data_IF_777078036347
#
_entry.id   IF_777078036347
#
_cell.length_a   1.000
_cell.length_b   1.000
_cell.length_c   1.000
_cell.angle_alpha   90.00
_cell.angle_beta   90.00
_cell.angle_gamma   90.00
#
_symmetry.space_group_name_H-M   'P 1'
#
loop_
_entity.id
_entity.type
_entity.pdbx_description
1 polymer ?
#
# COMPACT_ATOMS: atom_id res chain seq x y z
N UNK A 1 9.57 11.04 5.38
CA UNK A 1 7.89 11.93 5.58
C UNK A 1 7.07 10.49 5.32
N UNK A 2 6.24 10.23 6.51
CA UNK A 2 4.92 9.15 6.77
C UNK A 2 4.01 9.13 5.48
N UNK A 3 3.39 8.68 4.93
CA UNK A 3 2.49 8.60 3.65
C UNK A 3 1.43 9.60 3.74
N UNK A 4 0.94 9.95 5.20
CA UNK A 4 -0.20 10.27 5.40
C UNK A 4 -0.28 11.41 6.11
N UNK A 5 1.50 12.07 6.85
CA UNK A 5 1.36 13.04 7.48
C UNK A 5 1.14 14.11 6.71
N UNK A 6 0.61 15.69 7.35
CA UNK A 6 0.96 16.55 6.51
C UNK A 6 1.59 17.26 6.68
N UNK A 7 2.20 18.33 5.69
CA UNK A 7 3.29 18.78 5.05
C UNK A 7 2.90 20.11 6.15
N UNK A 8 2.25 20.63 6.07
CA UNK A 8 2.48 22.22 6.87
C UNK A 8 0.85 22.20 7.27
N UNK A 9 0.70 23.65 8.37
CA UNK A 9 -0.46 23.43 8.94
C UNK A 9 -1.92 24.08 8.16
N UNK A 10 -2.16 24.15 6.84
CA UNK A 10 -3.16 23.80 6.01
C UNK A 10 -2.94 22.68 5.52
N UNK A 11 -2.45 21.86 5.20
CA UNK A 11 -2.54 20.34 5.15
C UNK A 11 -3.63 19.74 6.70
N UNK A 12 -2.79 20.07 7.67
CA UNK A 12 -3.90 19.68 9.01
C UNK A 12 -5.34 20.70 8.87
N UNK A 13 -5.26 21.57 8.68
CA UNK A 13 -7.04 22.21 9.02
C UNK A 13 -7.23 21.83 7.75
N UNK A 14 -7.17 21.33 6.58
CA UNK A 14 -8.11 21.04 5.92
C UNK A 14 -8.04 19.70 5.45
N UNK A 15 -7.47 18.72 6.06
CA UNK A 15 -7.34 17.34 6.30
C UNK A 15 -9.08 16.67 6.51
N UNK A 16 -9.94 17.65 7.32
CA UNK A 16 -11.28 16.94 7.27
C UNK A 16 -12.13 17.01 5.96
N UNK A 17 -11.38 18.65 5.28
CA UNK A 17 -12.25 18.39 3.87
C UNK A 17 -11.80 17.57 2.90
N UNK A 18 -10.48 17.18 2.74
CA UNK A 18 -9.80 16.33 1.98
C UNK A 18 -10.61 14.88 2.04
N UNK A 19 -10.78 14.37 3.11
CA UNK A 19 -11.18 13.10 3.49
C UNK A 19 -12.36 13.15 3.09
N UNK A 20 -13.14 14.21 2.41
CA UNK A 20 -14.06 14.08 1.87
C UNK A 20 -14.11 13.40 0.36
N UNK A 21 -12.84 13.79 -0.54
CA UNK A 21 -12.31 13.12 -1.84
C UNK A 21 -12.55 11.78 -1.97
N UNK A 22 -13.21 11.15 -3.26
CA UNK A 22 -13.10 9.22 -3.21
C UNK A 22 -11.81 9.22 -4.03
N UNK A 23 -10.68 10.05 -3.40
CA UNK A 23 -8.74 9.54 -3.89
C UNK A 23 -8.68 8.80 -2.59
N UNK A 24 -7.92 7.82 -2.91
CA UNK A 24 -6.98 7.27 -2.41
C UNK A 24 -5.83 7.81 -1.87
N UNK A 25 -4.76 7.69 -0.60
CA UNK A 25 -3.89 7.77 -0.11
C UNK A 25 -4.06 9.34 0.88
N UNK A 26 -5.62 9.38 1.26
CA UNK A 26 -5.54 10.80 1.74
C UNK A 26 -5.41 10.35 3.05
N UNK A 27 -5.81 9.57 3.75
CA UNK A 27 -5.34 8.88 5.35
C UNK A 27 -5.61 7.95 5.26
N UNK A 28 -5.66 6.89 4.25
CA UNK A 28 -5.51 5.23 3.99
C UNK A 28 -5.67 4.89 2.65
N UNK A 29 -5.29 3.47 2.36
CA UNK A 29 -4.02 3.33 1.71
C UNK A 29 -5.35 3.13 0.09
N UNK A 30 -6.67 3.06 0.58
CA UNK A 30 -8.08 2.91 -0.62
C UNK A 30 -8.86 3.99 -0.60
N UNK A 31 -9.46 3.85 -1.53
CA UNK A 31 -10.49 5.08 -1.83
C UNK A 31 -11.46 5.29 -0.64
N UNK A 32 -11.60 6.16 0.71
CA UNK A 32 -12.48 6.22 1.60
C UNK A 32 -12.96 7.25 1.86
N UNK A 33 -13.67 8.45 1.07
CA UNK A 33 -14.08 9.24 1.42
C UNK A 33 -15.28 9.43 2.37
N UNK A 34 -15.16 10.46 3.46
CA UNK A 34 -15.30 10.64 4.92
C UNK A 34 -16.43 12.42 4.85
N UNK A 35 -17.17 12.12 4.92
CA UNK A 35 -18.33 13.41 4.80
C UNK A 35 -18.04 14.17 6.26
N UNK A 36 -17.74 12.99 7.45
CA UNK A 36 -18.83 13.57 9.09
C UNK A 36 -17.30 14.40 9.61
N UNK A 37 -15.91 14.22 8.67
CA UNK A 37 -14.86 15.20 9.61
C UNK A 37 -15.40 16.81 8.94
N UNK A 38 -15.65 17.19 7.92
CA UNK A 38 -15.91 18.28 7.21
C UNK A 38 -17.12 18.76 8.04
N UNK A 39 -18.18 17.96 8.40
CA UNK A 39 -19.06 18.17 9.06
C UNK A 39 -19.27 18.50 10.21
N UNK A 40 -18.53 17.76 10.84
CA UNK A 40 -18.28 18.26 12.39
C UNK A 40 -17.28 19.49 12.43
N UNK A 41 -16.41 19.83 12.00
CA UNK A 41 -16.18 20.74 11.96
C UNK A 41 -16.77 22.20 11.53
N UNK A 42 -17.60 21.78 10.28
CA UNK A 42 -18.56 23.34 10.36
C UNK A 42 -19.67 23.28 11.13
N UNK A 43 -20.42 21.82 11.69
CA UNK A 43 -21.14 21.98 12.58
C UNK A 43 -20.74 22.94 14.13
N UNK A 44 -19.33 22.73 14.54
CA UNK A 44 -18.36 23.10 15.50
C UNK A 44 -18.30 24.91 15.10
N UNK A 45 -17.74 25.24 14.18
CA UNK A 45 -17.69 26.32 13.84
C UNK A 45 -19.54 27.57 13.72
N UNK A 46 -19.90 26.66 13.42
CA UNK A 46 -22.25 27.47 13.22
C UNK A 46 -22.06 27.39 14.48
N UNK A 47 -21.69 26.25 16.08
CA UNK A 47 -21.97 26.31 17.04
C UNK A 47 -21.42 27.65 17.90
N UNK A 48 -20.19 27.55 17.54
CA UNK A 48 -19.11 28.68 17.70
C UNK A 48 -19.75 29.91 17.59
N UNK A 49 -19.91 30.14 16.27
CA UNK A 49 -20.82 31.71 15.59
C UNK A 49 -21.94 32.69 16.88
N UNK A 50 -22.81 31.21 16.57
CA UNK A 50 -24.17 31.33 17.52
C UNK A 50 -23.78 31.18 18.94
N UNK A 51 -23.08 30.67 19.61
CA UNK A 51 -22.11 31.37 21.15
C UNK A 51 -21.94 32.87 20.74
N UNK A 52 -21.19 33.23 20.36
CA UNK A 52 -20.90 35.13 19.95
C UNK A 52 -21.89 35.39 19.58
N UNK A 53 -23.05 34.96 19.03
CA UNK A 53 -24.57 35.75 19.07
C UNK A 53 -25.08 36.18 20.15
N UNK A 54 -24.76 35.24 21.05
CA UNK A 54 -25.51 34.98 22.63
C UNK A 54 -26.45 34.23 22.49
N UNK A 55 -26.72 33.09 21.19
CA UNK A 55 -27.99 32.64 21.13
C UNK A 55 -27.65 30.84 21.48
N UNK A 56 -27.92 30.85 23.15
CA UNK A 56 -27.37 29.61 24.19
C UNK A 56 -28.24 28.34 23.08
N UNK A 57 -27.54 27.11 22.99
CA UNK A 57 -28.09 26.13 22.88
C UNK A 57 -29.19 25.35 23.50
N UNK A 58 -30.05 24.83 23.13
CA UNK A 58 -31.05 24.43 23.65
C UNK A 58 -30.59 23.14 24.73
N UNK A 59 -29.76 22.17 24.22
CA UNK A 59 -29.67 20.88 24.94
C UNK A 59 -28.24 21.03 25.43
N UNK A 60 -28.26 20.48 26.68
CA UNK A 60 -26.77 19.96 27.30
C UNK A 60 -25.50 19.71 26.12
N UNK A 61 -25.13 20.62 25.90
CA UNK A 61 -23.70 20.77 24.80
C UNK A 61 -22.49 20.00 25.57
N UNK A 62 -22.61 19.72 26.75
CA UNK A 62 -21.00 19.25 27.49
C UNK A 62 -20.72 17.94 27.21
N UNK A 63 -22.13 16.75 26.70
CA UNK A 63 -21.31 15.70 25.94
C UNK A 63 -20.91 15.74 24.60
N UNK A 64 -21.42 16.70 23.86
CA UNK A 64 -21.06 16.69 22.63
C UNK A 64 -19.18 17.35 22.60
N UNK A 65 -19.65 18.70 23.30
CA UNK A 65 -18.41 19.38 23.63
C UNK A 65 -16.93 18.54 24.28
N UNK A 66 -17.50 17.95 24.89
CA UNK A 66 -16.37 16.58 25.76
C UNK A 66 -15.83 16.08 24.79
N UNK A 67 -16.68 15.34 23.70
CA UNK A 67 -16.72 14.18 22.71
C UNK A 67 -15.62 14.87 21.15
N UNK A 68 -16.41 16.63 21.25
CA UNK A 68 -15.43 16.85 20.38
C UNK A 68 -13.70 17.58 20.55
N UNK A 69 -13.39 17.78 21.84
CA UNK A 69 -12.13 17.76 22.32
C UNK A 69 -11.73 16.79 22.55
N UNK A 70 -12.05 15.70 22.81
CA UNK A 70 -11.05 14.24 22.63
C UNK A 70 -11.17 14.09 21.57
N UNK A 71 -11.91 14.16 20.23
CA UNK A 71 -11.93 14.04 19.26
C UNK A 71 -10.38 15.24 18.41
N UNK A 72 -10.61 16.11 18.53
CA UNK A 72 -9.64 17.23 18.25
C UNK A 72 -8.31 17.04 19.10
N UNK A 73 -8.48 16.49 19.87
CA UNK A 73 -6.74 16.42 20.57
C UNK A 73 -6.09 15.14 19.92
N UNK A 74 -6.81 13.88 19.79
CA UNK A 74 -6.83 12.63 19.53
C UNK A 74 -6.38 13.03 17.46
N UNK A 75 -6.92 13.53 17.07
CA UNK A 75 -6.69 13.75 15.73
C UNK A 75 -5.01 14.51 15.33
N UNK A 76 -5.33 15.69 16.18
CA UNK A 76 -3.67 16.35 16.44
C UNK A 76 -2.73 15.24 16.81
N UNK A 77 -2.88 14.32 17.85
CA UNK A 77 -1.77 13.55 17.99
C UNK A 77 -1.73 12.48 16.69
N UNK A 78 -2.76 12.28 16.15
CA UNK A 78 -3.04 11.06 15.21
C UNK A 78 -1.91 11.44 14.03
N UNK A 79 -2.53 13.01 13.79
CA UNK A 79 -1.52 13.71 12.47
C UNK A 79 -0.42 14.21 12.59
N UNK A 80 0.49 14.48 13.72
CA UNK A 80 1.52 14.28 14.26
C UNK A 80 2.43 13.34 14.43
N UNK A 81 1.67 12.30 14.70
CA UNK A 81 2.43 10.68 14.58
C UNK A 81 2.54 9.93 13.19
N UNK A 82 1.41 9.75 12.44
CA UNK A 82 1.34 8.91 11.29
C UNK A 82 0.75 8.90 10.17
N UNK A 83 -0.82 9.93 10.60
CA UNK A 83 -1.94 10.72 9.42
C UNK A 83 -2.71 8.85 9.23
N UNK A 84 -2.10 7.88 9.09
CA UNK A 84 -3.10 6.53 8.48
C UNK A 84 -3.93 6.49 9.83
N UNK A 85 -5.29 6.06 8.72
CA UNK A 85 -6.18 6.08 9.21
C UNK A 85 -6.34 4.79 9.97
N UNK A 86 -5.52 3.45 10.19
CA UNK A 86 -5.83 2.21 10.89
C UNK A 86 -5.75 2.49 11.85
N UNK A 87 -4.72 3.40 12.41
CA UNK A 87 -4.18 3.41 13.74
C UNK A 87 -5.68 4.96 14.04
N UNK A 88 -6.58 5.31 13.57
CA UNK A 88 -7.27 6.39 13.93
C UNK A 88 -9.10 5.78 13.88
N UNK A 89 -9.10 4.44 13.46
CA UNK A 89 -10.42 3.49 13.53
C UNK A 89 -11.36 4.02 14.92
N UNK A 90 -10.90 4.19 16.06
CA UNK A 90 -11.64 4.03 17.01
C UNK A 90 -12.70 5.81 16.98
N UNK A 91 -11.53 7.11 16.91
CA UNK A 91 -12.14 8.22 16.24
C UNK A 91 -13.09 8.16 15.26
N UNK A 92 -12.92 7.41 13.87
CA UNK A 92 -13.92 7.21 12.68
C UNK A 92 -15.03 6.49 13.36
N UNK A 93 -15.10 6.08 14.24
CA UNK A 93 -16.62 5.12 14.73
C UNK A 93 -17.33 6.27 15.97
N UNK A 94 -16.39 7.29 16.65
CA UNK A 94 -17.02 7.95 17.43
C UNK A 94 -17.87 9.28 16.52
N UNK A 95 -17.11 9.39 15.77
CA UNK A 95 -17.56 10.42 13.94
C UNK A 95 -19.26 10.72 14.22
N UNK A 96 -19.72 9.81 14.08
CA UNK A 96 -20.74 9.28 14.00
C UNK A 96 -21.96 9.98 15.09
N UNK A 97 -21.95 9.22 16.31
CA UNK A 97 -22.63 10.14 17.58
C UNK A 97 -22.31 11.47 17.76
N UNK A 98 -20.62 11.64 17.25
CA UNK A 98 -20.24 13.46 17.77
C UNK A 98 -21.08 14.08 16.96
N UNK A 99 -21.41 13.60 15.55
CA UNK A 99 -22.16 14.35 14.28
C UNK A 99 -23.37 14.86 14.85
N UNK A 100 -23.94 13.96 15.24
CA UNK A 100 -25.85 13.82 15.47
C UNK A 100 -25.62 14.55 16.80
N UNK A 101 -24.84 14.20 18.23
CA UNK A 101 -24.93 15.37 19.24
C UNK A 101 -24.89 17.01 18.90
N UNK A 102 -23.61 17.00 17.96
CA UNK A 102 -23.65 18.28 17.31
C UNK A 102 -24.81 19.24 16.69
N UNK A 103 -25.27 18.55 15.85
CA UNK A 103 -27.14 18.60 15.09
C UNK A 103 -28.00 18.62 16.30
N UNK A 104 -27.97 18.26 17.51
CA UNK A 104 -29.09 18.48 18.58
C UNK A 104 -28.59 19.42 19.39
N UNK A 105 -27.40 20.19 19.24
CA UNK A 105 -26.80 21.46 19.86
C UNK A 105 -27.52 22.59 19.25
N UNK A 106 -27.97 22.35 17.78
CA UNK A 106 -27.90 23.29 16.73
C UNK A 106 -29.72 23.58 17.43
N UNK A 107 -29.88 25.22 17.35
CA UNK A 107 -31.20 25.99 17.73
C UNK A 107 -32.35 25.84 16.76
N UNK A 108 -32.69 24.76 16.26
CA UNK A 108 -33.31 24.74 14.76
C UNK A 108 -34.64 23.69 15.58
N UNK A 109 -35.57 23.44 14.27
CA UNK A 109 -36.65 22.44 15.08
C UNK A 109 -36.17 21.11 14.55
N UNK A 110 -36.59 20.02 15.53
CA UNK A 110 -36.55 18.58 15.35
C UNK A 110 -36.82 18.06 13.61
N UNK A 111 -37.47 18.90 13.20
CA UNK A 111 -37.70 17.99 11.89
C UNK A 111 -36.26 18.10 10.69
N UNK A 112 -35.86 19.69 11.03
CA UNK A 112 -34.87 20.14 10.51
C UNK A 112 -33.45 19.18 10.81
N UNK A 113 -33.55 19.06 12.26
CA UNK A 113 -32.19 17.83 12.56
C UNK A 113 -32.35 17.01 12.10
N UNK A 114 -33.80 16.19 11.94
CA UNK A 114 -33.83 14.53 11.09
C UNK A 114 -33.31 14.81 9.82
N UNK A 115 -33.69 16.29 9.28
CA UNK A 115 -33.33 16.11 7.88
C UNK A 115 -31.78 16.45 8.08
N UNK A 116 -30.82 17.08 8.36
CA UNK A 116 -29.89 17.23 7.97
C UNK A 116 -29.27 16.05 8.63
N UNK A 117 -29.12 14.96 9.64
CA UNK A 117 -28.98 13.91 9.82
C UNK A 117 -28.98 12.53 8.56
N UNK A 118 -30.36 12.55 7.99
CA UNK A 118 -31.14 12.08 7.17
C UNK A 118 -29.92 12.35 5.79
N UNK A 119 -29.66 13.66 5.50
CA UNK A 119 -29.22 14.31 4.07
C UNK A 119 -27.26 13.52 4.63
N UNK A 120 -26.95 14.02 5.91
CA UNK A 120 -25.63 13.90 5.86
C UNK A 120 -25.12 12.15 5.75
N UNK A 121 -26.22 11.33 6.24
CA UNK A 121 -26.20 9.78 6.14
C UNK A 121 -26.64 9.46 4.51
N UNK A 122 -27.17 10.10 3.83
CA UNK A 122 -27.24 9.79 2.27
C UNK A 122 -26.16 10.19 1.76
N UNK A 123 -25.63 11.20 1.67
CA UNK A 123 -24.82 12.30 1.18
C UNK A 123 -23.06 10.99 1.13
N UNK A 124 -22.93 10.50 2.74
CA UNK A 124 -21.91 9.37 3.20
C UNK A 124 -22.26 8.15 2.34
N UNK A 125 -23.53 7.48 2.37
CA UNK A 125 -23.58 6.54 1.37
C UNK A 125 -23.69 6.35 0.09
N UNK A 126 -24.31 8.04 -1.00
CA UNK A 126 -23.94 8.19 -1.56
C UNK A 126 -22.18 7.96 -2.52
N UNK A 127 -21.74 9.00 -1.47
CA UNK A 127 -20.10 8.50 -1.78
C UNK A 127 -19.43 7.45 -1.52
N UNK A 128 -19.82 6.75 -0.90
CA UNK A 128 -19.24 5.19 -0.86
C UNK A 128 -19.82 4.18 -1.46
N UNK A 129 -20.88 4.45 -2.01
CA UNK A 129 -21.49 4.03 -3.37
C UNK A 129 -20.93 4.06 -5.13
N UNK A 130 -20.47 5.61 -4.78
CA UNK A 130 -19.90 5.95 -5.79
C UNK A 130 -17.92 5.44 -5.89
N UNK A 131 -17.78 5.15 -4.93
CA UNK A 131 -16.42 4.80 -4.57
C UNK A 131 -16.43 3.76 -3.43
N UNK A 132 -16.67 2.31 -4.00
CA UNK A 132 -16.91 1.20 -3.48
C UNK A 132 -15.80 0.51 -2.46
N UNK A 133 -15.48 1.13 -1.02
CA UNK A 133 -14.13 0.34 -0.69
C UNK A 133 -14.32 -1.45 -0.75
N UNK A 134 -15.49 -1.64 -1.10
CA UNK A 134 -15.42 -3.50 -0.44
C UNK A 134 -15.13 -4.30 -1.91
N UNK A 135 -14.37 -3.61 -3.19
CA UNK A 135 -13.57 -4.66 -4.22
C UNK A 135 -12.33 -3.68 -4.52
N UNK A 136 -11.35 -3.41 -3.59
CA UNK A 136 -10.17 -2.55 -3.64
C UNK A 136 -9.83 -3.43 -3.44
N UNK A 137 -9.77 -4.16 -2.07
CA UNK A 137 -8.84 -5.50 -1.44
C UNK A 137 -9.49 -6.69 -1.80
N UNK A 138 -8.62 -7.61 -1.63
CA UNK A 138 -9.20 -9.17 -1.93
C UNK A 138 -9.52 -9.58 0.09
N UNK A 139 -11.18 -9.18 0.23
CA UNK A 139 -11.27 -9.91 1.13
C UNK A 139 -11.94 -11.15 1.45
N UNK A 140 -10.76 -11.70 2.30
CA UNK A 140 -11.26 -12.73 2.55
C UNK A 140 -11.88 -12.74 4.60
N UNK A 141 -12.65 -13.67 4.70
CA UNK A 141 -13.68 -13.26 5.97
C UNK A 141 -12.92 -14.11 6.93
N UNK A 142 -12.22 -13.22 8.07
CA UNK A 142 -11.80 -14.03 9.23
C UNK A 142 -13.12 -14.82 10.04
N UNK A 143 -13.44 -15.72 9.79
CA UNK A 143 -14.41 -16.74 10.46
C UNK A 143 -13.65 -18.05 11.41
N UNK A 144 -13.49 -19.31 10.93
CA UNK A 144 -13.31 -20.08 11.11
C UNK A 144 -11.57 -20.20 10.92
N UNK A 145 -11.13 -20.61 11.68
CA UNK A 145 -9.43 -21.13 11.35
C UNK A 145 -9.69 -22.67 10.79
N UNK A 146 -8.42 -22.88 9.94
CA UNK A 146 -7.56 -22.03 9.47
C UNK A 146 -8.10 -20.72 8.47
N UNK A 147 -7.70 -19.42 8.40
CA UNK A 147 -8.24 -18.25 7.52
C UNK A 147 -8.05 -18.46 6.17
N UNK A 148 -6.73 -18.87 5.92
CA UNK A 148 -6.49 -19.59 4.72
C UNK A 148 -6.49 -20.54 4.09
N UNK A 149 -7.23 -20.99 3.73
CA UNK A 149 -7.12 -22.43 2.63
C UNK A 149 -6.33 -22.36 1.32
N UNK A 150 -5.53 -23.84 2.06
CA UNK A 150 -4.76 -24.48 1.06
C UNK A 150 -5.04 -25.64 1.03
N UNK A 151 -5.18 -26.46 0.05
CA UNK A 151 -5.34 -28.13 -0.28
C UNK A 151 -4.05 -28.54 -0.40
N UNK A 152 -4.02 -29.79 0.00
CA UNK A 152 -2.71 -30.79 -0.19
C UNK A 152 -1.47 -30.30 -0.03
N UNK A 153 -0.93 -29.84 1.23
CA UNK A 153 0.03 -29.52 1.84
C UNK A 153 1.18 -30.51 1.62
N UNK A 154 1.97 -29.85 1.08
CA UNK A 154 3.56 -31.14 1.10
C UNK A 154 3.82 -31.47 2.68
N UNK A 155 4.17 -33.19 3.05
CA UNK A 155 4.22 -33.35 4.26
C UNK A 155 6.00 -33.14 4.80
N UNK A 156 7.01 -32.71 3.58
CA UNK A 156 8.48 -32.42 3.82
C UNK A 156 8.59 -31.02 4.68
N UNK A 157 9.52 -31.86 5.55
CA UNK A 157 9.73 -31.52 6.57
C UNK A 157 10.77 -30.57 6.86
N UNK A 158 11.76 -30.65 5.80
CA UNK A 158 13.26 -30.14 5.60
C UNK A 158 13.44 -29.30 4.34
N UNK A 159 11.96 -28.23 4.33
CA UNK A 159 12.35 -27.79 2.68
C UNK A 159 12.19 -26.10 3.11
N UNK A 160 13.11 -25.32 2.40
CA UNK A 160 12.66 -24.02 2.74
C UNK A 160 12.12 -23.36 1.37
N UNK A 161 11.04 -23.06 2.00
CA UNK A 161 10.09 -22.05 1.18
C UNK A 161 10.35 -20.13 1.07
N UNK A 162 10.30 -20.06 -0.46
CA UNK A 162 10.61 -18.82 -0.50
C UNK A 162 9.66 -17.67 -1.35
N UNK A 163 9.58 -16.67 -0.91
CA UNK A 163 8.40 -16.02 -1.42
C UNK A 163 9.10 -14.44 -2.59
N UNK A 164 8.78 -14.55 -3.57
CA UNK A 164 9.29 -12.91 -4.30
C UNK A 164 8.22 -11.94 -4.20
N UNK A 165 6.87 -11.58 -3.77
CA UNK A 165 6.18 -10.77 -3.76
C UNK A 165 6.30 -10.17 -2.63
N UNK A 166 5.86 -8.79 -2.82
CA UNK A 166 5.61 -7.90 -1.73
C UNK A 166 4.78 -8.03 -0.95
N UNK A 167 3.57 -9.43 -0.69
CA UNK A 167 3.28 -9.97 0.23
C UNK A 167 3.99 -11.46 0.30
N UNK A 168 3.93 -11.52 1.11
CA UNK A 168 4.96 -12.81 1.61
C UNK A 168 3.69 -13.99 1.98
N UNK A 169 2.88 -13.98 1.73
CA UNK A 169 1.54 -15.27 2.10
C UNK A 169 2.67 -15.35 3.69
N UNK A 170 2.63 -15.08 4.07
CA UNK A 170 2.94 -15.83 5.82
C UNK A 170 1.92 -16.59 6.69
N UNK A 171 0.42 -15.79 6.35
CA UNK A 171 -0.44 -16.69 6.91
C UNK A 171 -0.70 -18.22 6.06
N UNK A 172 -0.25 -18.90 5.19
CA UNK A 172 -0.31 -20.28 4.63
C UNK A 172 1.11 -20.80 5.67
N UNK A 173 2.11 -20.04 5.54
CA UNK A 173 3.40 -20.68 6.70
C UNK A 173 2.88 -22.08 7.73
N UNK A 174 1.79 -21.77 8.51
CA UNK A 174 0.90 -22.56 10.11
C UNK A 174 0.72 -23.87 9.14
N UNK A 175 -0.02 -23.75 8.21
CA UNK A 175 -0.54 -25.20 7.11
C UNK A 175 0.56 -26.21 6.77
N UNK A 176 2.14 -25.91 6.81
CA UNK A 176 2.90 -26.69 6.50
C UNK A 176 3.88 -27.30 7.52
N UNK A 177 4.18 -28.16 7.95
CA UNK A 177 5.19 -29.03 8.62
C UNK A 177 6.34 -28.03 9.08
N UNK A 178 6.47 -28.53 10.64
CA UNK A 178 7.00 -27.60 11.75
C UNK A 178 8.29 -27.20 11.07
N UNK A 179 9.04 -28.03 11.04
CA UNK A 179 10.41 -28.00 10.24
C UNK A 179 10.66 -27.15 8.89
N UNK A 180 9.33 -27.43 8.36
CA UNK A 180 9.87 -26.61 7.20
C UNK A 180 10.38 -24.46 7.73
N UNK A 181 11.24 -23.88 7.00
CA UNK A 181 11.18 -23.11 6.78
C UNK A 181 10.70 -22.09 5.52
N UNK A 182 11.00 -20.79 6.12
CA UNK A 182 9.85 -20.09 5.31
C UNK A 182 10.46 -18.24 5.07
N UNK A 183 11.16 -17.49 4.22
CA UNK A 183 11.71 -16.95 3.79
C UNK A 183 10.97 -15.37 2.65
N UNK A 184 11.09 -14.50 2.80
CA UNK A 184 10.88 -13.79 1.91
C UNK A 184 11.71 -12.83 0.96
N UNK A 185 12.78 -12.79 -0.23
CA UNK A 185 13.26 -12.54 -0.85
C UNK A 185 13.30 -10.83 -1.32
N UNK A 186 12.26 -10.86 -1.37
CA UNK A 186 12.09 -8.99 -2.16
C UNK A 186 12.16 -8.05 -0.68
N UNK A 187 11.81 -8.30 0.62
CA UNK A 187 11.51 -7.58 1.71
C UNK A 187 12.60 -7.12 2.52
N UNK A 188 14.05 -7.91 1.97
CA UNK A 188 15.61 -8.28 2.62
C UNK A 188 16.31 -6.70 2.72
N UNK A 189 16.42 -6.09 3.47
CA UNK A 189 17.27 -5.13 4.13
C UNK A 189 18.63 -5.35 3.79
N UNK A 190 19.73 -5.03 3.33
CA UNK A 190 20.88 -5.11 3.45
C UNK A 190 21.37 -6.09 4.95
N UNK A 191 21.04 -5.34 5.73
CA UNK A 191 21.66 -6.24 7.19
C UNK A 191 21.32 -7.58 7.12
N UNK A 192 20.14 -8.04 6.46
CA UNK A 192 19.67 -9.61 6.78
C UNK A 192 20.05 -10.28 5.36
N UNK A 193 20.80 -9.44 4.64
CA UNK A 193 20.85 -10.06 3.14
C UNK A 193 21.98 -11.75 3.58
N UNK A 194 22.92 -11.64 4.41
CA UNK A 194 24.06 -12.18 5.02
C UNK A 194 23.25 -13.62 5.41
N UNK A 195 22.15 -13.06 6.47
CA UNK A 195 21.62 -14.29 6.99
C UNK A 195 20.52 -14.96 6.12
N UNK A 196 19.52 -14.27 5.01
CA UNK A 196 19.29 -14.73 4.43
C UNK A 196 20.06 -15.53 3.67
N UNK A 197 21.27 -15.44 3.30
CA UNK A 197 22.11 -16.05 2.00
C UNK A 197 22.69 -17.31 2.82
N UNK A 198 22.90 -17.80 4.32
CA UNK A 198 23.10 -18.97 4.90
C UNK A 198 22.07 -19.42 5.07
N UNK A 199 20.45 -19.25 5.06
CA UNK A 199 19.89 -20.05 5.78
C UNK A 199 18.83 -20.75 4.00
N UNK A 200 19.68 -19.64 2.89
CA UNK A 200 18.79 -20.62 1.55
C UNK A 200 20.31 -21.21 1.13
N UNK A 201 21.54 -21.12 1.10
CA UNK A 201 22.25 -21.96 0.81
C UNK A 201 22.72 -23.06 1.82
N UNK A 202 21.94 -23.04 3.19
CA UNK A 202 22.44 -24.34 3.87
C UNK A 202 20.59 -25.43 3.97
N UNK A 203 19.86 -25.21 3.34
CA UNK A 203 18.46 -25.77 2.81
C UNK A 203 19.29 -26.91 1.72
N UNK A 204 18.79 -27.99 2.26
CA UNK A 204 18.60 -28.86 1.08
C UNK A 204 17.60 -28.90 0.13
N UNK A 205 16.83 -28.30 0.16
CA UNK A 205 15.53 -28.45 -0.52
C UNK A 205 15.00 -26.80 -0.39
N UNK A 206 14.81 -26.31 -1.99
CA UNK A 206 14.09 -24.77 -1.73
C UNK A 206 13.39 -24.83 -2.79
N UNK A 207 12.07 -24.27 -2.09
CA UNK A 207 10.72 -23.83 -3.16
C UNK A 207 10.15 -22.85 -3.17
N UNK A 208 9.89 -22.18 -4.47
CA UNK A 208 9.43 -20.59 -4.43
C UNK A 208 8.04 -21.26 -4.04
N UNK A 209 6.90 -20.39 -3.78
CA UNK A 209 5.50 -19.66 -3.30
C UNK A 209 5.68 -18.96 -4.01
N UNK A 210 4.24 -18.69 -5.03
CA UNK A 210 4.06 -17.90 -5.78
C UNK A 210 2.31 -17.96 -6.38
N UNK A 211 1.53 -16.78 -5.92
CA UNK A 211 0.04 -17.07 -6.28
C UNK A 211 -0.35 -17.34 -7.73
N UNK A 212 -0.99 -17.97 -8.02
CA UNK A 212 -1.28 -18.01 -9.47
C UNK A 212 -1.91 -17.07 -10.19
N UNK A 213 -2.14 -16.78 -11.43
CA UNK A 213 -3.06 -15.80 -11.75
C UNK A 213 -3.54 -16.14 -13.36
N UNK A 214 -4.70 -16.61 -13.37
CA UNK A 214 -5.05 -16.90 -14.11
C UNK A 214 -4.81 -16.69 -15.89
N UNK A 215 -4.42 -15.58 -15.90
CA UNK A 215 -4.02 -14.31 -17.44
C UNK A 215 -2.59 -15.12 -17.53
N UNK A 216 -1.92 -15.55 -16.76
CA UNK A 216 -0.43 -15.81 -16.59
C UNK A 216 -0.08 -17.19 -16.44
N UNK A 217 -1.32 -18.21 -16.60
CA UNK A 217 -1.04 -19.47 -16.41
C UNK A 217 -1.43 -20.39 -17.88
N UNK A 218 -0.77 -20.91 -17.88
CA UNK A 218 -0.80 -21.69 -19.14
C UNK A 218 -1.89 -22.75 -19.26
N UNK A 219 -2.03 -23.61 -20.54
CA UNK A 219 -3.22 -24.58 -20.48
C UNK A 219 -3.01 -25.98 -19.52
N UNK A 220 -1.66 -25.77 -19.61
CA UNK A 220 -1.06 -26.90 -18.45
C UNK A 220 -1.32 -26.47 -17.08
N UNK A 221 -1.48 -25.74 -16.41
CA UNK A 221 -1.60 -25.05 -15.42
C UNK A 221 -0.35 -24.05 -14.63
N UNK A 222 0.82 -24.10 -15.61
CA UNK A 222 2.35 -23.64 -14.96
C UNK A 222 1.98 -22.50 -15.51
N UNK A 223 2.92 -21.99 -14.64
CA UNK A 223 3.48 -20.38 -15.17
C UNK A 223 3.57 -19.74 -16.48
N UNK A 224 3.39 -18.91 -17.06
CA UNK A 224 3.25 -18.60 -18.31
C UNK A 224 5.04 -18.33 -18.58
N UNK A 225 5.68 -18.46 -20.13
CA UNK A 225 7.03 -18.46 -19.91
C UNK A 225 7.35 -16.72 -19.61
N UNK A 226 6.66 -15.81 -20.05
CA UNK A 226 6.84 -13.96 -19.64
C UNK A 226 6.87 -14.41 -18.21
N UNK A 227 6.23 -15.44 -17.22
CA UNK A 227 6.24 -15.15 -15.80
C UNK A 227 7.75 -16.06 -15.58
N UNK A 228 7.80 -17.01 -15.87
CA UNK A 228 9.13 -17.72 -15.56
C UNK A 228 10.03 -16.65 -15.46
N UNK A 229 10.27 -16.13 -16.92
CA UNK A 229 11.61 -14.96 -16.80
C UNK A 229 11.58 -13.82 -16.06
N UNK A 230 10.62 -13.25 -15.58
CA UNK A 230 10.16 -12.71 -15.00
C UNK A 230 10.99 -13.06 -13.01
N UNK A 231 10.57 -13.94 -13.06
CA UNK A 231 10.74 -14.82 -11.80
C UNK A 231 12.27 -15.23 -11.80
N UNK A 232 12.73 -15.61 -12.83
CA UNK A 232 13.82 -16.42 -12.64
C UNK A 232 14.78 -14.67 -12.75
N UNK A 233 14.38 -13.76 -13.29
CA UNK A 233 15.76 -12.45 -13.21
C UNK A 233 15.26 -12.10 -11.80
N UNK A 234 14.62 -12.14 -11.14
CA UNK A 234 14.18 -11.98 -9.32
C UNK A 234 15.12 -12.81 -8.60
N UNK A 235 15.01 -13.98 -8.75
CA UNK A 235 16.03 -15.02 -8.36
C UNK A 235 17.56 -15.25 -8.47
N UNK A 236 17.77 -14.75 -9.61
CA UNK A 236 19.36 -14.52 -10.42
C UNK A 236 20.22 -13.90 -9.58
N UNK A 237 19.87 -12.97 -8.99
CA UNK A 237 20.30 -11.91 -7.61
C UNK A 237 20.95 -12.81 -6.71
N UNK A 238 19.98 -14.38 -6.06
CA UNK A 238 20.19 -14.92 -4.87
C UNK A 238 20.83 -16.07 -5.53
N UNK A 239 21.08 -16.43 -6.98
CA UNK A 239 21.98 -17.52 -7.73
C UNK A 239 20.47 -18.37 -7.55
N UNK A 240 19.95 -18.43 -7.78
CA UNK A 240 18.61 -19.23 -8.09
C UNK A 240 17.90 -19.42 -8.99
N UNK A 241 17.48 -20.02 -9.96
CA UNK A 241 16.40 -20.46 -10.87
C UNK A 241 15.19 -20.86 -10.44
N UNK A 242 14.45 -21.23 -11.01
CA UNK A 242 12.85 -22.26 -11.10
C UNK A 242 13.12 -22.93 -12.00
N UNK A 243 12.92 -24.08 -11.38
CA UNK A 243 12.76 -25.48 -12.02
C UNK A 243 11.95 -25.88 -13.00
N UNK A 244 12.04 -27.15 -13.45
CA UNK A 244 11.05 -27.02 -15.30
C UNK A 244 9.99 -27.23 -15.07
N UNK A 245 9.07 -27.55 -13.89
CA UNK A 245 7.76 -27.83 -13.49
C UNK A 245 7.61 -27.30 -12.13
N UNK A 246 6.07 -26.45 -12.02
CA UNK A 246 5.95 -26.25 -10.86
C UNK A 246 4.47 -27.13 -10.31
N UNK A 247 4.30 -27.42 -9.12
CA UNK A 247 2.89 -27.85 -8.39
C UNK A 247 2.52 -27.16 -8.53
N UNK A 248 0.75 -27.13 -8.41
CA UNK A 248 -0.29 -26.16 -8.08
C UNK A 248 -0.59 -27.26 -6.65
N UNK A 249 -0.62 -25.86 -5.74
CA UNK A 249 -1.15 -26.11 -4.36
C UNK A 249 -2.93 -25.43 -4.11
N UNK A 250 -3.86 -26.09 -4.56
CA UNK A 250 -4.94 -25.46 -4.35
C UNK A 250 -5.31 -24.38 -3.46
N UNK A 251 -6.20 -23.25 -3.81
CA UNK A 251 -6.73 -22.20 -2.57
C UNK A 251 -7.61 -21.79 -2.98
N UNK A 252 -8.81 -22.36 -2.11
CA UNK A 252 -10.72 -21.69 -2.02
C UNK A 252 -9.81 -20.48 -1.78
N UNK A 253 -9.16 -19.72 -0.70
CA UNK A 253 -8.88 -18.71 -0.12
C UNK A 253 -8.75 -17.69 -1.77
N UNK A 254 -7.60 -18.01 -2.05
CA UNK A 254 -7.38 -17.86 -3.41
C UNK A 254 -8.58 -17.29 -4.87
N UNK A 255 -9.10 -18.60 -4.51
CA UNK A 255 -10.37 -18.55 -5.65
C UNK A 255 -11.10 -17.50 -5.19
N UNK A 256 -11.70 -17.28 -3.71
CA UNK A 256 -12.44 -16.57 -4.13
C UNK A 256 -11.93 -14.50 -4.11
N UNK A 257 -10.82 -14.70 -3.91
CA UNK A 257 -10.64 -13.64 -4.03
C UNK A 257 -10.56 -13.12 -5.53
N UNK A 258 -9.92 -14.19 -6.79
CA UNK A 258 -9.95 -14.48 -8.11
C UNK A 258 -11.43 -14.45 -8.39
N UNK A 259 -12.51 -14.69 -7.93
CA UNK A 259 -13.74 -15.64 -8.49
C UNK A 259 -14.10 -13.09 -8.70
N UNK A 260 -13.96 -12.95 -8.17
CA UNK A 260 -14.65 -11.56 -8.07
C UNK A 260 -14.31 -10.73 -9.09
N UNK A 261 -12.73 -11.49 -9.90
CA UNK A 261 -12.51 -10.27 -11.73
C UNK A 261 -12.69 -11.02 -12.12
N UNK A 262 -12.77 -12.41 -12.49
CA UNK A 262 -13.08 -13.34 -13.60
C UNK A 262 -14.91 -12.72 -13.97
N UNK A 263 -14.96 -13.11 -15.14
CA UNK A 263 -16.22 -12.89 -15.92
C UNK A 263 -17.00 -13.98 -15.36
N UNK A 264 -18.25 -13.67 -15.13
CA UNK A 264 -19.63 -14.92 -15.02
C UNK A 264 -19.66 -16.16 -16.10
N UNK A 265 -18.65 -15.89 -17.30
CA UNK A 265 -18.63 -16.86 -17.89
C UNK A 265 -18.75 -18.71 -17.50
N UNK A 266 -19.39 -19.35 -17.59
CA UNK A 266 -19.64 -20.29 -17.22
C UNK A 266 -18.52 -21.62 -18.13
N UNK A 267 -17.34 -21.60 -18.31
CA UNK A 267 -16.55 -22.33 -18.07
C UNK A 267 -15.99 -23.17 -17.26
N UNK A 268 -15.35 -24.31 -17.48
CA UNK A 268 -14.43 -24.87 -16.05
C UNK A 268 -12.63 -23.63 -16.00
N UNK A 269 -13.23 -22.72 -14.99
CA UNK A 269 -12.27 -21.46 -14.44
C UNK A 269 -10.96 -22.82 -14.37
N UNK A 270 -9.58 -22.38 -14.59
CA UNK A 270 -8.31 -22.89 -14.19
C UNK A 270 -8.60 -23.44 -12.88
N UNK A 271 -7.81 -23.89 -12.53
CA UNK A 271 -7.46 -24.32 -10.95
C UNK A 271 -6.95 -23.11 -10.48
N UNK A 272 -7.23 -22.52 -9.06
CA UNK A 272 -6.40 -21.24 -8.77
C UNK A 272 -5.46 -21.61 -7.58
N UNK A 273 -4.73 -21.01 -6.84
CA UNK A 273 -4.36 -21.03 -5.69
C UNK A 273 -2.56 -20.93 -5.75
N UNK A 274 -1.63 -21.20 -5.59
CA UNK A 274 -0.09 -21.33 -5.30
C UNK A 274 0.63 -22.41 -6.42
N UNK A 275 1.48 -22.10 -7.32
CA UNK A 275 2.41 -22.53 -7.76
C UNK A 275 3.64 -22.97 -6.60
N UNK A 276 3.80 -23.89 -6.52
CA UNK A 276 5.20 -24.15 -6.12
C UNK A 276 6.18 -25.18 -6.31
N UNK A 277 7.23 -24.28 -6.90
CA UNK A 277 8.48 -24.49 -8.03
C UNK A 277 9.50 -24.64 -7.50
N UNK A 278 9.95 -26.37 -7.76
CA UNK A 278 11.41 -26.23 -7.30
C UNK A 278 12.58 -25.29 -7.50
N UNK A 279 13.60 -24.87 -6.51
CA UNK A 279 14.12 -23.94 -6.85
C UNK A 279 15.60 -24.86 -7.32
N UNK A 280 16.17 -24.25 -8.14
CA UNK A 280 17.47 -25.01 -8.36
C UNK A 280 18.24 -23.85 -8.50
N UNK A 281 19.82 -24.16 -8.08
CA UNK A 281 20.87 -23.94 -7.87
C UNK A 281 21.89 -23.23 -8.87
N UNK A 282 21.96 -22.20 -9.16
CA UNK A 282 22.80 -21.37 -10.61
C UNK A 282 24.27 -21.47 -10.51
N UNK A 283 25.33 -21.87 -10.57
CA UNK A 283 27.05 -21.53 -10.49
C UNK A 283 26.51 -20.53 -11.14
N UNK A 284 25.96 -19.81 -12.09
CA UNK A 284 26.15 -18.44 -13.28
C UNK A 284 25.37 -17.30 -11.90
N UNK A 285 25.72 -17.80 -10.72
CA UNK A 285 25.21 -16.02 -9.99
C UNK A 285 26.06 -15.10 -11.07
N UNK A 286 25.40 -14.12 -11.28
CA UNK A 286 26.46 -13.16 -12.14
C UNK A 286 27.19 -12.47 -10.53
N UNK A 287 28.17 -12.28 -10.49
CA UNK A 287 28.75 -11.88 -9.46
C UNK A 287 28.09 -11.13 -8.80
N UNK A 288 27.95 -11.01 -7.95
CA UNK A 288 27.43 -9.83 -6.78
C UNK A 288 28.16 -9.08 -7.18
N UNK A 289 27.82 -7.80 -8.01
CA UNK A 289 28.74 -7.01 -8.83
C UNK A 289 29.22 -6.13 -6.98
N UNK A 290 30.88 -6.48 -6.82
CA UNK A 290 31.01 -6.43 -5.91
C UNK A 290 31.73 -4.25 -6.42
N UNK A 291 31.65 -4.42 -7.40
CA UNK A 291 31.55 -2.83 -7.56
C UNK A 291 30.04 -2.60 -7.03
N UNK A 292 30.12 -1.66 -6.22
CA UNK A 292 28.82 -0.88 -6.34
C UNK A 292 28.19 -0.46 -7.23
N UNK A 293 27.25 0.12 -7.66
CA UNK A 293 26.66 0.27 -8.74
C UNK A 293 27.41 2.02 -9.36
N UNK A 294 28.33 1.69 -10.55
CA UNK A 294 29.65 2.02 -10.66
C UNK A 294 29.34 3.56 -10.16
N UNK A 295 30.29 4.05 -9.14
CA UNK A 295 30.34 5.12 -8.31
C UNK A 295 29.10 6.52 -8.91
N UNK A 296 29.00 6.59 -10.37
CA UNK A 296 28.95 7.38 -11.04
C UNK A 296 27.22 7.45 -10.82
N UNK A 297 26.58 6.30 -10.69
CA UNK A 297 25.47 5.63 -10.26
C UNK A 297 24.62 6.01 -8.84
N UNK A 298 25.55 5.64 -8.06
CA UNK A 298 25.27 6.38 -6.54
C UNK A 298 25.12 8.06 -6.31
N UNK A 299 26.19 8.32 -6.95
CA UNK A 299 26.14 10.20 -7.59
C UNK A 299 24.68 10.30 -7.67
N UNK A 300 24.01 9.79 -8.85
CA UNK A 300 22.94 10.18 -9.37
C UNK A 300 21.84 9.82 -8.37
N UNK A 301 21.51 8.72 -7.88
CA UNK A 301 20.73 8.60 -6.83
C UNK A 301 20.88 9.87 -5.49
N UNK A 302 22.05 9.88 -4.94
CA UNK A 302 22.30 11.15 -4.19
C UNK A 302 21.82 12.40 -4.73
N UNK A 303 21.89 12.72 -5.85
CA UNK A 303 22.11 13.67 -6.65
C UNK A 303 20.33 14.09 -6.32
N UNK A 304 19.39 13.25 -7.18
CA UNK A 304 18.20 13.40 -6.55
C UNK A 304 17.16 13.76 -4.94
N UNK A 305 18.40 12.75 -4.61
CA UNK A 305 17.82 12.50 -3.36
C UNK A 305 18.41 13.90 -2.11
N UNK A 306 19.23 14.69 -2.69
CA UNK A 306 19.42 16.14 -2.27
C UNK A 306 18.62 17.25 -2.81
N UNK A 307 17.79 16.89 -4.05
CA UNK A 307 17.15 17.42 -4.72
C UNK A 307 15.67 17.55 -4.21
N UNK A 308 14.85 16.17 -3.72
CA UNK A 308 13.34 16.11 -3.22
C UNK A 308 13.54 15.06 -1.63
N UNK A 309 14.74 15.52 -0.85
CA UNK A 309 14.90 14.65 0.46
C UNK A 309 13.58 14.03 0.99
N UNK A 310 12.78 15.15 1.00
CA UNK A 310 11.34 14.58 1.49
C UNK A 310 10.93 13.66 1.10
N UNK A 311 10.89 13.24 -0.14
CA UNK A 311 10.00 12.00 -1.32
C UNK A 311 11.22 11.25 -1.12
N UNK A 312 12.34 11.20 -1.28
CA UNK A 312 14.04 10.67 -1.64
C UNK A 312 14.51 10.35 -0.41
N UNK A 313 14.30 10.15 0.72
CA UNK A 313 15.09 10.18 1.84
C UNK A 313 16.73 9.69 1.70
N UNK A 314 17.52 9.90 1.91
CA UNK A 314 19.13 9.74 1.65
C UNK A 314 19.20 8.29 2.25
N UNK A 315 19.84 7.07 1.71
CA UNK A 315 20.20 6.49 2.72
C UNK A 315 19.38 5.34 3.37
N UNK A 316 17.88 5.66 2.98
CA UNK A 316 16.89 4.47 3.52
C UNK A 316 16.62 3.44 2.31
N UNK A 317 16.93 3.74 1.40
CA UNK A 317 16.97 2.49 0.09
C UNK A 317 18.05 1.99 0.12
N UNK A 318 18.12 0.82 -0.50
CA UNK A 318 19.26 -0.32 -1.34
C UNK A 318 18.77 0.09 -2.78
N UNK A 319 19.50 0.31 -4.07
CA UNK A 319 19.85 0.12 -4.93
C UNK A 319 19.66 -1.21 -5.36
N UNK A 320 18.29 -1.41 -6.06
CA UNK A 320 18.29 -2.66 -6.58
C UNK A 320 18.51 -2.46 -7.62
N UNK A 321 19.26 -3.92 -9.15
CA UNK A 321 19.22 -4.22 -10.58
C UNK A 321 17.54 -4.41 -10.96
N UNK A 322 17.15 -4.00 -11.93
CA UNK A 322 15.58 -4.37 -12.90
C UNK A 322 15.86 -4.29 -14.18
N UNK A 323 15.37 -5.02 -14.89
CA UNK A 323 15.76 -5.21 -16.32
C UNK A 323 15.95 -3.96 -17.02
N UNK A 324 16.95 -3.27 -17.54
CA UNK A 324 16.83 -2.56 -18.59
C UNK A 324 17.14 -0.96 -17.23
N UNK A 325 17.57 -1.28 -15.68
CA UNK A 325 17.72 -0.42 -15.17
C UNK A 325 18.32 -0.40 -13.92
N UNK A 326 18.42 0.32 -13.32
CA UNK A 326 18.37 0.57 -11.25
C UNK A 326 17.52 1.17 -10.79
N UNK A 327 17.04 1.02 -9.62
CA UNK A 327 15.58 1.73 -8.82
C UNK A 327 16.04 1.35 -7.53
N UNK A 328 16.03 2.42 -6.62
CA UNK A 328 15.36 2.70 -5.54
C UNK A 328 14.11 2.72 -4.75
N UNK A 329 13.51 1.94 -4.06
CA UNK A 329 12.19 2.31 -3.17
C UNK A 329 12.31 2.64 -2.58
N UNK A 330 11.29 3.51 -1.94
CA UNK A 330 11.15 4.38 -0.49
C UNK A 330 10.18 4.31 -0.17
N UNK A 331 9.97 3.51 0.53
CA UNK A 331 8.49 2.86 1.06
C UNK A 331 7.60 3.79 2.03
N UNK A 332 8.23 4.93 2.82
CA UNK A 332 7.89 6.27 3.33
C UNK A 332 6.69 7.05 2.37
N UNK A 333 7.70 7.05 1.41
CA UNK A 333 7.00 8.18 0.19
C UNK A 333 6.32 7.51 -0.72
N UNK A 334 6.06 6.19 -0.83
CA UNK A 334 5.76 5.26 -2.01
C UNK A 334 6.16 5.81 -3.66
N UNK A 335 7.43 6.52 -3.16
CA UNK A 335 7.91 6.74 -4.95
C UNK A 335 9.08 5.45 -5.28
N UNK A 336 9.13 5.38 -6.05
CA UNK A 336 10.88 4.38 -6.64
C UNK A 336 11.18 5.40 -7.53
N UNK A 337 12.61 5.36 -7.39
CA UNK A 337 13.58 6.18 -8.33
C UNK A 337 13.75 4.76 -9.08
N UNK A 338 14.33 5.70 -10.80
CA UNK A 338 14.92 4.93 -11.70
C UNK A 338 16.46 5.47 -12.60
N UNK A 339 16.88 4.46 -12.83
CA UNK A 339 17.83 4.94 -13.12
C UNK A 339 18.19 3.93 -14.67
N UNK A 340 17.66 4.39 -15.97
CA UNK A 340 17.23 3.63 -17.01
C UNK A 340 19.28 3.16 -17.39
N UNK A 341 19.33 2.02 -18.13
CA UNK A 341 20.77 1.85 -18.66
C UNK A 341 21.12 2.67 -19.87
N UNK A 342 19.93 3.27 -20.66
CA UNK A 342 20.17 4.40 -22.03
C UNK A 342 20.80 5.57 -21.11
N UNK A 343 20.78 5.83 -19.33
CA UNK A 343 21.14 6.88 -18.98
C UNK A 343 20.05 8.02 -18.69
N UNK A 344 18.81 7.93 -18.82
CA UNK A 344 17.29 8.53 -18.34
C UNK A 344 17.23 7.76 -16.94
N UNK A 345 16.77 9.15 -16.14
CA UNK A 345 16.52 8.89 -14.93
C UNK A 345 15.13 9.31 -14.87
N UNK A 346 14.72 8.63 -13.83
CA UNK A 346 12.67 8.67 -13.77
C UNK A 346 12.22 8.36 -12.37
N UNK A 347 11.36 9.00 -12.07
CA UNK A 347 10.57 8.79 -10.45
C UNK A 347 9.43 8.14 -11.17
N UNK A 348 8.67 7.33 -10.60
CA UNK A 348 7.11 6.79 -10.24
C UNK A 348 6.91 6.62 -9.04
N UNK A 349 5.43 7.52 -8.69
CA UNK A 349 4.81 7.47 -7.39
C UNK A 349 4.01 6.23 -7.68
N UNK A 350 3.85 5.17 -6.11
CA UNK A 350 3.42 3.91 -6.56
C UNK A 350 2.31 4.00 -7.52
N UNK A 351 1.60 5.38 -7.61
CA UNK A 351 -0.19 5.18 -8.02
C UNK A 351 0.33 5.79 -9.41
N UNK A 352 0.87 6.91 -9.67
CA UNK A 352 1.38 6.60 -11.18
C UNK A 352 1.33 6.12 -12.07
N UNK A 353 0.54 6.25 -13.14
CA UNK A 353 0.47 5.43 -13.92
C UNK A 353 1.97 5.34 -15.17
N UNK A 354 2.13 6.40 -15.37
CA UNK A 354 3.36 6.77 -16.13
C UNK A 354 4.28 6.95 -14.88
N UNK A 355 5.66 6.77 -15.45
CA UNK A 355 7.12 7.34 -14.44
C UNK A 355 6.96 8.62 -15.14
N UNK A 356 7.46 10.12 -14.30
CA UNK A 356 7.64 11.12 -14.62
C UNK A 356 9.47 11.17 -14.83
N UNK A 357 9.80 11.90 -15.92
CA UNK A 357 11.10 12.13 -16.46
C UNK A 357 11.73 12.70 -15.39
N UNK A 358 12.61 13.15 -15.17
CA UNK A 358 14.12 13.77 -14.51
C UNK A 358 14.65 14.69 -15.13
N UNK A 359 15.46 13.59 -16.11
CA UNK A 359 16.88 14.29 -16.56
C UNK A 359 17.38 12.67 -17.36
N UNK A 360 18.58 13.23 -17.71
CA UNK A 360 19.66 12.27 -17.74
C UNK A 360 20.83 12.13 -16.71
N UNK A 361 21.32 11.37 -16.71
CA UNK A 361 22.42 11.01 -15.44
C UNK A 361 23.27 12.24 -15.54
N UNK A 362 23.59 12.78 -16.74
CA UNK A 362 24.72 14.05 -16.94
C UNK A 362 24.10 15.40 -16.22
N UNK A 363 22.95 15.50 -17.07
CA UNK A 363 22.11 16.62 -16.29
C UNK A 363 21.93 16.41 -14.67
N UNK A 364 21.18 15.26 -14.11
CA UNK A 364 20.99 15.35 -12.95
C UNK A 364 22.49 15.19 -11.89
N UNK A 365 23.58 15.06 -12.30
CA UNK A 365 24.80 15.08 -11.68
C UNK A 365 24.93 16.60 -11.76
N UNK A 366 25.37 17.43 -12.99
CA UNK A 366 25.63 18.90 -13.20
C UNK A 366 24.30 19.72 -12.49
N UNK A 367 23.72 19.01 -11.72
CA UNK A 367 22.29 19.79 -11.31
C UNK A 367 21.87 20.54 -11.71
N UNK A 368 21.53 20.30 -13.58
CA UNK A 368 20.47 20.86 -14.13
C UNK A 368 19.41 20.64 -14.19
N UNK A 369 19.35 19.31 -13.73
CA UNK A 369 17.86 18.51 -13.85
C UNK A 369 17.59 19.48 -12.36
N UNK A 370 15.93 19.18 -12.77
CA UNK A 370 15.20 19.62 -11.89
C UNK A 370 13.83 19.19 -11.61
N UNK A 371 13.64 19.22 -10.26
CA UNK A 371 12.31 18.60 -9.67
C UNK A 371 11.44 18.89 -9.18
N UNK A 372 9.90 19.23 -9.72
CA UNK A 372 9.20 20.18 -8.76
C UNK A 372 8.51 19.01 -7.85
N UNK A 373 9.56 18.99 -6.48
CA UNK A 373 9.27 18.23 -5.52
C UNK A 373 7.23 18.37 -4.56
N UNK A 374 6.97 19.37 -5.16
CA UNK A 374 5.61 19.80 -4.96
C UNK A 374 4.31 19.16 -6.00
N UNK A 375 4.79 18.39 -6.95
CA UNK A 375 4.55 17.72 -8.09
C UNK A 375 4.28 15.96 -8.22
N UNK A 376 5.51 15.56 -6.98
CA UNK A 376 5.56 14.40 -6.98
C UNK A 376 4.40 13.33 -7.11
N UNK A 377 3.25 14.02 -6.00
CA UNK A 377 2.05 13.38 -5.41
C UNK A 377 1.21 13.89 -6.68
N UNK A 378 0.51 12.61 -7.21
CA UNK A 378 -0.45 13.74 -8.21
C UNK A 378 -1.84 14.83 -7.51
N UNK A 379 -2.05 15.56 -8.15
CA UNK A 379 -2.60 16.97 -7.95
C UNK A 379 -3.63 16.45 -6.78
N UNK A 380 -3.89 17.21 -5.75
CA UNK A 380 -4.59 17.02 -5.05
C UNK A 380 -5.77 18.06 -5.63
N UNK A 381 -6.95 17.24 -5.40
CA UNK A 381 -8.18 18.80 -5.95
C UNK A 381 -7.74 19.80 -5.35
N UNK A 382 -7.23 20.18 -4.71
CA UNK A 382 -6.98 22.00 -4.58
C UNK A 382 -5.91 22.37 -5.56
N UNK A 383 -4.62 21.72 -5.97
CA UNK A 383 -3.70 21.91 -6.86
C UNK A 383 -4.65 22.37 -8.96
N UNK A 384 -5.48 21.84 -9.05
CA UNK A 384 -6.45 22.58 -9.98
C UNK A 384 -5.85 21.61 -11.44
N UNK A 385 -5.21 20.45 -11.25
CA UNK A 385 -4.25 20.04 -11.94
C UNK A 385 -5.82 18.92 -13.00
N UNK A 386 -5.55 18.49 -13.98
CA UNK A 386 -6.54 18.00 -14.70
C UNK A 386 -6.62 16.76 -14.69
#
# INVERSE_FOLDING_TARGET
MIRFKPDDWVDVLMRPFDMVSPEANIYVEIPAPDVRFAVVVLLAAALFCFSLMGKRPPQEPRRAARLLVVTLLATGAWLATSGNGRYFIPILVILGPLTVGLIRCLSVSRGFQLSLVAMIMGLQAFLLVQSPPWNTWAWLRWGTAPYFHVDGVPQESSVTYVTVTNISYSLIAPLFPSGARWVNLTVIGQREAAALEHLVSSSETVRLVLPTLPSQTDTSGQPSAGVRQAVDQMLHSHGLSLGKSCGLLPSRSIAAILKRELPEGGGDAPPVGFWVCPLERTDDRPPVSDHPPGANLEDVFSAVEKLCPRFFPPKTSATTRVEGAFARMYSDSDTKLYVLDDGRVMYKFWRSLNPVFVGTVDEVRGSAARIDCSQIRAPNWRSGGP
#
